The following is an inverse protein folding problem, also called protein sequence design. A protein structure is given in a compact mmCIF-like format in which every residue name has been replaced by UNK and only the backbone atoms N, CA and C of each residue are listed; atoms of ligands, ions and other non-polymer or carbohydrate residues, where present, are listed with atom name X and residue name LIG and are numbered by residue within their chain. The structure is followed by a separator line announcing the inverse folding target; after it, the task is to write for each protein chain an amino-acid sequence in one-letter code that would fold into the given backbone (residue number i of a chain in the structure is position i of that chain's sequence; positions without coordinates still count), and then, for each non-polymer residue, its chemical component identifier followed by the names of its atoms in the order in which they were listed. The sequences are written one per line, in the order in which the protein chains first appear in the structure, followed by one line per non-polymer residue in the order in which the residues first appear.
data_IF_442662929448
#
_entry.id   IF_442662929448
#
_cell.length_a   1.000
_cell.length_b   1.000
_cell.length_c   1.000
_cell.angle_alpha   90.00
_cell.angle_beta   90.00
_cell.angle_gamma   90.00
#
_symmetry.space_group_name_H-M   'P 1'
#
loop_
_entity.id
_entity.type
_entity.pdbx_description
1 polymer ?
#
# COMPACT_ATOMS: atom_id res chain seq x y z
N UNK A 1 2.97 -6.28 -5.83
CA UNK A 1 2.32 -6.13 -4.33
C UNK A 1 1.90 -7.74 -4.23
N UNK A 2 1.14 -8.77 -4.88
CA UNK A 2 0.70 -9.81 -4.81
C UNK A 2 1.70 -10.53 -4.06
N UNK A 3 2.71 -10.74 -4.47
CA UNK A 3 3.75 -12.05 -3.84
C UNK A 3 3.71 -11.23 -2.40
N UNK A 4 3.70 -10.21 -1.66
CA UNK A 4 4.05 -9.71 -0.52
C UNK A 4 2.60 -10.31 0.72
N UNK A 5 1.67 -9.90 -0.37
CA UNK A 5 0.13 -10.13 0.58
C UNK A 5 -0.09 -11.33 0.46
N UNK A 6 0.08 -12.50 -0.10
CA UNK A 6 0.25 -13.67 -0.35
C UNK A 6 1.06 -13.87 0.64
N UNK A 7 2.13 -13.91 0.70
CA UNK A 7 3.42 -14.44 2.00
C UNK A 7 2.61 -14.21 3.42
N UNK A 8 2.58 -13.05 3.21
CA UNK A 8 1.47 -12.45 5.00
C UNK A 8 -0.25 -13.22 5.25
N UNK A 9 -0.24 -13.56 3.84
CA UNK A 9 -1.91 -14.31 4.57
C UNK A 9 -1.68 -15.87 4.46
N UNK A 10 -0.41 -16.30 3.88
CA UNK A 10 -0.56 -17.66 4.06
C UNK A 10 0.46 -17.94 5.51
N UNK A 11 0.94 -16.83 5.92
CA UNK A 11 1.44 -17.37 7.48
C UNK A 11 0.58 -16.74 8.71
N UNK A 12 -0.89 -16.42 8.03
CA UNK A 12 -2.03 -16.06 8.81
C UNK A 12 -1.53 -14.97 9.46
N UNK A 13 -1.11 -13.73 8.92
CA UNK A 13 -0.72 -12.22 9.24
C UNK A 13 -2.37 -11.51 8.97
N UNK A 14 -3.02 -11.47 9.91
CA UNK A 14 -4.13 -10.72 9.89
C UNK A 14 -4.53 -8.86 9.83
N UNK A 15 -3.31 -8.39 9.99
CA UNK A 15 -2.81 -6.93 10.50
C UNK A 15 -2.08 -6.44 9.75
N UNK A 16 -1.70 -5.43 8.23
CA UNK A 16 -0.89 -5.57 7.82
C UNK A 16 -0.62 -3.87 7.86
N UNK A 17 0.39 -3.42 8.42
CA UNK A 17 1.59 -1.79 8.07
C UNK A 17 2.27 -1.85 6.22
N UNK A 18 1.67 -1.17 5.50
CA UNK A 18 2.46 -1.03 4.05
C UNK A 18 2.97 0.67 4.44
N UNK A 19 2.83 1.31 3.16
CA UNK A 19 3.47 2.61 2.56
C UNK A 19 4.05 2.50 1.83
N UNK A 20 4.77 3.95 1.20
CA UNK A 20 4.94 4.15 -0.04
C UNK A 20 6.47 3.24 -0.87
N UNK A 21 5.47 2.24 -0.77
CA UNK A 21 7.06 1.11 -1.52
C UNK A 21 7.52 1.56 -2.73
N UNK A 22 9.16 2.46 -1.91
CA UNK A 22 9.70 2.40 -3.06
C UNK A 22 9.85 3.94 -3.78
N UNK A 23 8.75 4.34 -3.10
CA UNK A 23 8.67 5.75 -3.59
C UNK A 23 9.78 7.45 -2.93
N UNK A 24 10.67 6.54 -2.41
CA UNK A 24 11.62 7.32 -2.00
C UNK A 24 13.02 7.48 -2.71
N UNK A 25 13.73 7.39 -2.61
CA UNK A 25 15.50 7.07 -3.28
C UNK A 25 14.95 6.27 -4.53
N UNK A 26 14.04 4.87 -4.69
CA UNK A 26 13.86 4.15 -5.80
C UNK A 26 13.26 4.66 -7.00
N UNK A 27 12.86 6.47 -6.36
CA UNK A 27 11.91 6.79 -7.43
C UNK A 27 10.51 6.16 -7.96
N UNK A 28 10.18 5.72 -7.43
CA UNK A 28 8.49 4.75 -7.71
C UNK A 28 7.89 6.15 -8.00
N UNK A 29 6.97 6.04 -8.60
CA UNK A 29 5.53 7.02 -8.76
C UNK A 29 5.09 6.74 -7.52
N UNK A 30 4.28 7.42 -6.52
CA UNK A 30 3.50 7.01 -5.50
C UNK A 30 1.93 6.36 -5.94
N UNK A 31 1.33 7.03 -6.97
CA UNK A 31 0.14 7.07 -7.47
C UNK A 31 0.10 5.26 -8.23
N UNK A 32 1.43 5.10 -8.78
CA UNK A 32 1.26 3.99 -9.44
C UNK A 32 1.71 2.74 -8.52
N UNK A 33 2.44 2.93 -7.13
CA UNK A 33 2.46 2.15 -6.08
C UNK A 33 1.13 1.75 -5.26
N UNK A 34 0.29 3.15 -5.14
CA UNK A 34 -0.61 3.09 -4.36
C UNK A 34 -2.06 2.22 -5.39
N UNK A 35 -1.80 2.03 -6.90
CA UNK A 35 -2.86 1.56 -7.87
C UNK A 35 -2.46 0.25 -7.34
N UNK A 36 -1.18 0.01 -7.99
CA UNK A 36 -1.26 -1.32 -7.55
C UNK A 36 -1.35 -2.35 -6.24
N UNK A 37 -1.17 -1.27 -4.90
CA UNK A 37 -1.78 -2.27 -3.71
C UNK A 37 -2.98 -2.53 -4.05
N UNK A 38 -3.94 -1.44 -4.64
CA UNK A 38 -5.39 -1.07 -4.47
C UNK A 38 -6.17 -2.36 -5.43
N UNK A 39 -4.95 -2.57 -7.19
CA UNK A 39 -5.92 -3.96 -7.80
C UNK A 39 -5.74 -5.00 -7.09
N UNK A 40 -4.69 -5.18 -6.38
CA UNK A 40 -4.36 -6.64 -5.58
C UNK A 40 -5.36 -6.81 -4.30
N UNK A 41 -5.46 -5.22 -3.59
CA UNK A 41 -6.30 -5.92 -2.43
C UNK A 41 -7.75 -5.89 -2.92
N UNK A 42 -8.05 -5.22 -3.57
CA UNK A 42 -10.00 -4.88 -3.74
C UNK A 42 -10.31 -5.63 -5.26
N UNK A 43 -9.66 -5.67 -7.02
CA UNK A 43 -9.80 -5.85 -7.74
C UNK A 43 -9.89 -7.08 -7.78
N UNK A 44 -8.76 -7.98 -6.58
CA UNK A 44 -8.33 -9.72 -6.90
C UNK A 44 -8.58 -10.14 -5.15
N UNK A 45 -9.45 -9.13 -4.60
CA UNK A 45 -10.03 -9.22 -3.58
C UNK A 45 -8.69 -10.26 -2.24
N UNK A 46 -7.96 -9.53 -1.92
CA UNK A 46 -6.78 -9.72 -1.21
C UNK A 46 -7.17 -9.07 0.38
N UNK A 47 -7.84 -8.20 -0.01
CA UNK A 47 -8.70 -7.26 1.54
C UNK A 47 -8.90 -8.53 2.52
N UNK A 48 -9.87 -9.17 1.88
CA UNK A 48 -10.84 -10.69 2.78
C UNK A 48 -9.73 -11.27 3.54
N UNK A 49 -8.80 -11.74 3.24
CA UNK A 49 -6.95 -12.31 4.39
C UNK A 49 -6.79 -11.49 5.33
N UNK A 50 -7.57 -9.90 5.81
CA UNK A 50 -6.60 -9.54 6.66
C UNK A 50 -8.18 -8.40 7.63
N UNK A 51 -8.17 -8.29 8.65
CA UNK A 51 -8.97 -7.62 9.43
C UNK A 51 -8.66 -5.88 9.77
N UNK A 52 -7.52 -5.45 9.25
CA UNK A 52 -7.02 -4.26 9.24
C UNK A 52 -5.54 -3.86 8.29
N UNK A 53 -5.78 -3.12 7.31
CA UNK A 53 -4.73 -2.42 6.66
C UNK A 53 -4.26 -1.30 6.95
N UNK A 54 -2.92 -0.33 7.58
CA UNK A 54 -3.02 0.57 7.13
C UNK A 54 -1.49 1.07 6.52
N UNK A 55 -2.24 2.44 5.66
CA UNK A 55 -0.97 2.77 5.03
C UNK A 55 -0.27 3.78 5.81
N UNK A 56 0.93 3.16 5.98
CA UNK A 56 1.68 4.24 7.24
C UNK A 56 3.11 5.32 6.01
N UNK A 57 2.17 6.22 5.71
CA UNK A 57 3.14 7.10 5.19
C UNK A 57 3.53 8.42 5.45
N UNK A 58 5.15 8.10 5.71
CA UNK A 58 5.79 9.52 6.09
C UNK A 58 6.32 10.30 5.20
N UNK A 59 5.70 11.29 5.05
CA UNK A 59 6.49 12.55 3.86
C UNK A 59 6.43 13.71 4.43
N UNK A 60 8.06 14.28 4.58
CA UNK A 60 8.30 15.40 4.82
C UNK A 60 8.05 16.52 3.80
N UNK A 61 8.22 15.57 2.49
CA UNK A 61 8.52 17.20 1.45
C UNK A 61 7.04 18.15 1.48
N UNK A 62 7.70 18.95 0.84
CA UNK A 62 6.52 20.19 0.88
C UNK A 62 5.36 20.20 -0.17
N UNK A 63 5.53 19.31 -0.66
CA UNK A 63 4.35 18.85 -1.63
C UNK A 63 3.78 17.41 -0.92
N UNK A 64 4.01 16.57 -0.28
CA UNK A 64 3.12 15.53 0.56
C UNK A 64 3.14 14.64 -0.68
N UNK A 65 3.78 14.46 -1.68
CA UNK A 65 2.95 13.73 -2.99
C UNK A 65 2.55 12.46 -2.49
N UNK A 66 3.83 11.54 -1.72
CA UNK A 66 3.31 10.09 -1.11
C UNK A 66 1.85 10.32 -0.42
N UNK A 67 1.80 10.76 0.57
CA UNK A 67 0.84 10.85 1.68
C UNK A 67 -0.43 11.24 0.40
N UNK A 68 -0.38 12.10 -0.39
CA UNK A 68 -1.66 12.29 -1.59
C UNK A 68 -1.82 11.77 -2.02
N UNK A 69 -1.15 11.36 -2.70
CA UNK A 69 -1.05 9.98 -3.81
C UNK A 69 -1.66 8.63 -2.75
N UNK A 70 -1.39 8.18 -1.88
CA UNK A 70 -2.41 6.99 -0.84
C UNK A 70 -3.66 7.85 -0.22
N UNK A 71 -3.62 9.35 0.03
CA UNK A 71 -5.06 9.52 0.28
C UNK A 71 -6.29 9.59 -0.63
N UNK A 72 -5.70 9.89 -1.87
CA UNK A 72 -6.45 9.86 -2.89
C UNK A 72 -7.37 8.84 -3.42
N UNK A 73 -6.11 7.60 -3.14
CA UNK A 73 -6.35 6.39 -3.30
C UNK A 73 -7.68 5.35 -2.67
N UNK A 74 -7.31 5.88 -0.71
CA UNK A 74 -7.86 4.66 -0.03
C UNK A 74 -8.42 5.44 1.16
N UNK A 75 -8.80 7.10 0.68
CA UNK A 75 -9.82 7.70 1.84
C UNK A 75 -10.74 8.44 0.87
#
# INVERSE_FOLDING_TARGET
MRKILTVAALHGHRTLVLGAYGCGVFRNRAQDVAGYFAQVLFEEAYEKHFDHIVFAVLDHSARQENLRAFRERFL
#
